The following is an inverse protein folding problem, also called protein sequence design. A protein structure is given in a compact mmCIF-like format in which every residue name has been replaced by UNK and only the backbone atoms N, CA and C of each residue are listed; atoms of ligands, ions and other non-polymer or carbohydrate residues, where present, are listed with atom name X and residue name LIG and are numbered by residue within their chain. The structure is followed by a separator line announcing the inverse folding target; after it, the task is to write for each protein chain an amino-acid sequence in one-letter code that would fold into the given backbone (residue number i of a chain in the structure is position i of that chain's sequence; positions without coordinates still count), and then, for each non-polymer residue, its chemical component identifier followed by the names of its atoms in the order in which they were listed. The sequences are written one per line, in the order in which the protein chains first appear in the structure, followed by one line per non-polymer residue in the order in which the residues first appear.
data_IF_520372253450
#
_entry.id   IF_520372253450
#
_cell.length_a   1.000
_cell.length_b   1.000
_cell.length_c   1.000
_cell.angle_alpha   90.00
_cell.angle_beta   90.00
_cell.angle_gamma   90.00
#
_symmetry.space_group_name_H-M   'P 1'
#
loop_
_entity.id
_entity.type
_entity.pdbx_description
1 polymer ?
#
# COMPACT_ATOMS: atom_id res chain seq x y z
N UNK A 1 -3.89 -11.99 -24.80
CA UNK A 1 -2.76 -12.19 -25.32
C UNK A 1 -2.25 -11.78 -27.23
N UNK A 2 -0.98 -11.01 -26.86
CA UNK A 2 -0.76 -11.06 -28.68
C UNK A 2 0.68 -10.83 -29.03
N UNK A 3 0.95 -11.61 -29.67
CA UNK A 3 2.28 -11.22 -30.50
C UNK A 3 3.01 -10.17 -30.41
N UNK A 4 4.56 -10.21 -30.42
CA UNK A 4 5.20 -9.04 -30.26
C UNK A 4 4.24 -7.97 -31.88
N UNK A 5 4.57 -6.82 -31.76
CA UNK A 5 3.85 -6.17 -32.76
C UNK A 5 2.69 -6.00 -33.55
N UNK A 6 1.81 -6.97 -32.29
CA UNK A 6 0.40 -6.81 -33.15
C UNK A 6 -0.75 -5.56 -32.88
N UNK A 7 0.05 -4.55 -32.07
CA UNK A 7 -1.10 -3.24 -32.08
C UNK A 7 -1.60 -3.50 -30.79
N UNK A 8 -1.10 -4.04 -29.86
CA UNK A 8 -1.48 -4.34 -28.41
C UNK A 8 -0.87 -2.49 -27.65
N UNK A 9 0.10 -1.88 -27.41
CA UNK A 9 0.47 -0.79 -27.35
C UNK A 9 -0.81 0.41 -27.98
N UNK A 10 -1.11 0.33 -28.91
CA UNK A 10 -1.78 1.11 -29.94
C UNK A 10 -3.10 1.36 -29.67
N UNK A 11 -3.42 -0.39 -29.28
CA UNK A 11 -4.77 -0.06 -28.84
C UNK A 11 -5.25 0.58 -27.31
N UNK A 12 -4.25 -0.14 -26.36
CA UNK A 12 -4.21 0.55 -25.15
C UNK A 12 -3.80 2.12 -24.99
N UNK A 13 -3.28 2.89 -25.94
CA UNK A 13 -3.25 3.89 -25.75
C UNK A 13 -4.34 5.00 -26.51
N UNK A 14 -5.22 4.15 -27.58
CA UNK A 14 -6.48 4.81 -27.68
C UNK A 14 -7.33 4.46 -27.02
N UNK A 15 -7.48 2.97 -26.16
CA UNK A 15 -8.39 3.46 -24.82
C UNK A 15 -8.08 4.10 -23.71
N UNK A 16 -6.70 4.34 -23.76
CA UNK A 16 -6.66 5.38 -22.35
C UNK A 16 -7.19 6.82 -22.87
N UNK A 17 -7.00 6.93 -24.21
CA UNK A 17 -7.19 8.38 -24.77
C UNK A 17 -8.57 8.40 -25.21
N UNK A 18 -9.07 7.26 -25.20
CA UNK A 18 -10.87 7.48 -25.46
C UNK A 18 -11.29 7.90 -23.88
N UNK A 19 -11.26 6.92 -22.85
CA UNK A 19 -11.72 7.20 -21.64
C UNK A 19 -11.62 7.84 -21.01
N UNK A 20 -10.26 8.88 -21.13
CA UNK A 20 -9.97 9.89 -20.18
C UNK A 20 -10.97 11.42 -21.17
N UNK A 21 -11.03 10.70 -22.57
CA UNK A 21 -11.74 12.16 -23.13
C UNK A 21 -13.65 11.99 -22.71
N UNK A 22 -13.87 10.66 -22.02
CA UNK A 22 -15.19 10.59 -21.82
C UNK A 22 -15.68 11.16 -20.27
N UNK A 23 -14.14 11.45 -19.65
CA UNK A 23 -14.29 11.73 -18.53
C UNK A 23 -14.29 10.59 -17.33
N UNK A 24 -13.61 9.05 -17.97
CA UNK A 24 -13.44 8.26 -16.67
C UNK A 24 -11.87 8.42 -16.02
N UNK A 25 -12.24 8.21 -14.39
CA UNK A 25 -10.26 7.82 -13.73
C UNK A 25 -10.15 7.02 -14.67
N UNK A 26 -8.79 6.81 -15.02
CA UNK A 26 -7.98 6.02 -16.23
C UNK A 26 -6.49 6.18 -15.30
N UNK A 27 -6.14 4.71 -14.57
CA UNK A 27 -5.08 4.10 -13.75
C UNK A 27 -4.77 3.48 -14.79
N UNK A 28 -3.20 3.93 -14.86
CA UNK A 28 -2.40 3.03 -15.92
C UNK A 28 -1.15 2.78 -15.23
N UNK A 29 -0.53 1.56 -15.21
CA UNK A 29 0.75 1.38 -15.10
C UNK A 29 1.57 0.74 -16.58
N UNK A 30 2.90 1.58 -16.69
CA UNK A 30 3.31 1.62 -17.76
C UNK A 30 4.78 0.79 -17.63
N UNK A 31 5.22 -0.58 -17.75
CA UNK A 31 6.31 -1.64 -17.83
C UNK A 31 7.05 -1.17 -18.89
N UNK A 32 7.65 0.24 -19.80
CA UNK A 32 8.12 0.26 -20.82
C UNK A 32 8.42 2.00 -20.94
N UNK A 33 7.81 2.87 -20.01
CA UNK A 33 7.54 4.02 -20.73
C UNK A 33 7.30 4.62 -21.79
N UNK A 34 6.19 3.91 -21.88
CA UNK A 34 5.68 4.26 -22.96
C UNK A 34 4.47 5.46 -23.35
N UNK A 35 3.88 5.50 -22.23
CA UNK A 35 2.62 6.17 -22.12
C UNK A 35 3.17 7.58 -22.04
N UNK A 36 4.37 7.91 -21.46
CA UNK A 36 4.18 9.48 -20.84
C UNK A 36 4.24 10.31 -21.71
N UNK A 37 4.22 10.17 -23.26
CA UNK A 37 4.28 12.03 -23.92
C UNK A 37 2.29 11.66 -23.91
N UNK A 38 1.91 10.77 -24.30
CA UNK A 38 -0.19 10.40 -24.31
C UNK A 38 -0.32 11.19 -22.92
N UNK A 39 -0.39 10.41 -21.80
CA UNK A 39 -0.59 11.25 -20.38
C UNK A 39 -0.24 12.68 -20.35
N UNK A 40 0.71 13.31 -20.78
CA UNK A 40 1.38 14.84 -20.90
C UNK A 40 0.21 15.72 -21.56
N UNK A 41 -0.23 14.62 -23.02
CA UNK A 41 -1.30 15.59 -24.17
C UNK A 41 -2.20 15.39 -23.74
N UNK A 42 -2.61 14.51 -22.75
CA UNK A 42 -3.96 14.31 -22.32
C UNK A 42 -4.20 15.31 -20.48
N UNK A 43 -3.43 15.69 -20.32
CA UNK A 43 -3.04 16.48 -19.31
C UNK A 43 -3.15 15.71 -17.49
N UNK A 44 -2.92 14.24 -17.80
CA UNK A 44 -2.50 13.82 -16.86
C UNK A 44 -1.30 13.75 -16.33
N UNK A 45 -1.23 13.13 -15.01
CA UNK A 45 0.27 12.86 -14.20
C UNK A 45 0.85 11.07 -14.07
N UNK A 46 2.14 11.51 -14.69
CA UNK A 46 3.05 10.77 -15.08
C UNK A 46 4.17 10.44 -14.08
N UNK A 47 4.30 9.51 -12.62
CA UNK A 47 4.89 9.55 -12.08
C UNK A 47 5.70 8.10 -12.18
N UNK A 48 7.12 8.41 -11.42
CA UNK A 48 7.87 7.04 -11.20
C UNK A 48 7.92 6.53 -9.68
N UNK A 49 7.76 5.15 -9.78
CA UNK A 49 7.66 4.62 -8.37
C UNK A 49 9.20 4.25 -8.19
N UNK A 50 10.18 4.63 -8.85
CA UNK A 50 11.06 4.30 -8.06
C UNK A 50 12.22 5.50 -7.17
N UNK A 51 11.38 6.03 -6.51
CA UNK A 51 11.56 6.96 -5.64
C UNK A 51 11.86 8.72 -6.09
N UNK A 52 12.09 8.44 -7.57
CA UNK A 52 12.21 9.71 -8.21
C UNK A 52 11.16 10.56 -8.06
N UNK A 53 10.06 10.41 -8.08
CA UNK A 53 8.90 11.44 -7.93
C UNK A 53 8.23 11.43 -6.52
N UNK A 54 8.93 10.67 -5.87
CA UNK A 54 8.31 10.81 -4.08
C UNK A 54 8.63 9.46 -4.01
N UNK A 55 7.82 9.02 -2.73
CA UNK A 55 7.11 7.61 -1.64
C UNK A 55 6.17 7.44 -1.57
N UNK A 56 5.44 6.12 -2.06
CA UNK A 56 4.00 6.11 -1.25
C UNK A 56 4.31 5.03 -0.24
N UNK A 57 3.74 5.88 1.10
CA UNK A 57 4.36 4.83 2.65
C UNK A 57 3.33 3.60 2.40
N UNK A 58 4.12 2.10 2.59
CA UNK A 58 3.27 1.31 2.68
C UNK A 58 2.47 1.03 4.15
N UNK A 59 2.76 2.14 5.14
CA UNK A 59 2.08 2.03 6.51
C UNK A 59 1.17 2.81 6.70
N UNK A 60 0.78 3.65 5.53
CA UNK A 60 -0.39 4.55 5.32
C UNK A 60 -1.56 4.22 5.04
N UNK A 61 -2.57 4.14 6.08
CA UNK A 61 -3.89 3.75 6.22
C UNK A 61 -4.57 4.23 4.89
N UNK A 62 -4.95 3.55 3.74
CA UNK A 62 -5.65 4.19 2.87
C UNK A 62 -7.42 4.05 3.22
N UNK A 63 -8.29 4.74 2.76
CA UNK A 63 -9.19 5.09 3.21
C UNK A 63 -10.03 4.43 1.70
N UNK A 64 -10.32 3.02 2.50
CA UNK A 64 -11.58 2.37 1.30
C UNK A 64 -12.71 1.97 1.80
N UNK A 65 -13.48 2.36 2.92
CA UNK A 65 -14.98 2.64 3.39
C UNK A 65 -15.04 3.52 4.48
N UNK A 66 -16.00 3.85 4.17
CA UNK A 66 -16.73 4.93 5.26
C UNK A 66 -16.74 4.32 6.75
N UNK A 67 -16.36 3.29 7.04
CA UNK A 67 -16.27 2.47 7.93
C UNK A 67 -14.85 1.99 8.64
N UNK A 68 -13.75 2.93 9.37
CA UNK A 68 -12.74 2.85 10.02
C UNK A 68 -12.05 1.43 9.95
N UNK A 69 -13.11 0.96 10.75
CA UNK A 69 -12.74 -0.78 11.12
C UNK A 69 -12.61 -1.38 9.95
N UNK A 70 -13.17 -0.96 8.66
CA UNK A 70 -13.27 -1.51 7.58
C UNK A 70 -11.84 -1.27 6.61
N UNK A 71 -11.49 0.08 7.10
CA UNK A 71 -10.21 0.21 6.41
C UNK A 71 -8.72 -0.03 7.38
N UNK A 72 -8.98 -0.45 8.64
CA UNK A 72 -7.77 -1.25 9.32
C UNK A 72 -7.98 -2.52 9.26
N UNK A 73 -8.84 -3.07 8.72
CA UNK A 73 -8.50 -5.27 8.67
C UNK A 73 -7.92 -4.80 7.04
N UNK A 74 -8.30 -4.04 6.14
CA UNK A 74 -7.89 -4.26 4.78
C UNK A 74 -6.09 -3.56 5.20
N UNK A 75 -6.18 -2.48 5.69
CA UNK A 75 -4.42 -2.45 6.00
C UNK A 75 -3.78 -3.41 6.30
N UNK A 76 -4.10 -3.35 8.03
CA UNK A 76 -3.67 -5.17 8.40
C UNK A 76 -3.24 -6.37 7.01
N UNK A 77 -4.66 -6.47 6.13
CA UNK A 77 -4.17 -7.72 5.16
C UNK A 77 -3.51 -7.42 4.30
N UNK A 78 -3.54 -5.96 3.58
CA UNK A 78 -2.52 -5.30 2.84
C UNK A 78 -1.30 -5.84 3.15
N UNK A 79 -0.33 -5.15 4.24
CA UNK A 79 0.90 -5.94 5.20
C UNK A 79 1.11 -6.73 5.21
N UNK A 80 0.06 -7.93 5.58
CA UNK A 80 0.47 -8.78 5.38
C UNK A 80 0.85 -10.02 4.59
N UNK A 81 -0.05 -9.27 2.84
CA UNK A 81 -0.05 -9.44 2.07
C UNK A 81 1.54 -9.15 1.43
N UNK A 82 1.95 -7.94 1.50
CA UNK A 82 3.13 -7.50 1.01
C UNK A 82 4.42 -8.10 1.81
N UNK A 83 3.97 -8.21 3.30
CA UNK A 83 5.45 -9.44 3.64
C UNK A 83 5.20 -10.45 3.55
N UNK A 84 4.45 -10.97 3.20
CA UNK A 84 4.26 -12.78 2.07
C UNK A 84 4.96 -12.64 1.11
N UNK A 85 4.96 -11.78 0.18
CA UNK A 85 5.36 -11.48 -1.13
C UNK A 85 6.70 -11.34 -0.83
N UNK A 86 7.37 -10.09 0.20
CA UNK A 86 9.01 -10.24 0.54
C UNK A 86 9.81 -11.38 0.71
N UNK A 87 8.81 -12.23 1.74
CA UNK A 87 9.58 -13.52 1.74
C UNK A 87 9.43 -14.64 1.51
N UNK A 88 9.21 -14.14 -0.08
CA UNK A 88 8.48 -15.19 -1.76
C UNK A 88 8.14 -16.43 -1.02
N UNK A 89 6.81 -15.89 0.06
CA UNK A 89 6.45 -17.46 0.41
C UNK A 89 6.47 -18.41 1.64
N UNK A 90 7.68 -18.17 1.91
CA UNK A 90 8.53 -19.00 2.93
C UNK A 90 8.13 -18.93 4.29
N UNK A 91 6.74 -17.75 5.02
CA UNK A 91 6.67 -17.26 6.11
C UNK A 91 6.03 -18.84 6.07
N UNK A 92 5.70 -19.08 7.33
CA UNK A 92 4.01 -19.95 8.28
C UNK A 92 3.10 -19.27 8.62
N UNK A 93 2.31 -19.28 9.15
CA UNK A 93 1.19 -19.32 9.37
C UNK A 93 1.32 -18.61 11.07
N UNK A 94 2.52 -19.06 11.43
CA UNK A 94 2.44 -18.57 12.77
C UNK A 94 3.58 -16.89 13.01
N UNK A 95 4.17 -17.51 12.38
CA UNK A 95 5.04 -15.96 11.35
C UNK A 95 4.34 -14.96 10.86
N UNK A 96 3.33 -14.90 9.91
CA UNK A 96 2.30 -14.34 10.03
C UNK A 96 1.18 -13.47 11.19
N UNK A 97 0.67 -14.26 11.74
CA UNK A 97 0.05 -14.18 13.27
C UNK A 97 0.82 -13.21 14.06
N UNK A 98 2.29 -13.55 14.32
CA UNK A 98 3.26 -12.49 15.08
C UNK A 98 3.45 -11.30 14.89
N UNK A 99 3.35 -10.85 13.26
CA UNK A 99 3.42 -10.31 12.16
C UNK A 99 2.37 -8.98 12.71
N UNK A 100 0.85 -9.94 12.31
CA UNK A 100 -0.26 -9.21 12.70
C UNK A 100 -0.56 -8.43 13.98
N UNK A 101 0.05 -9.28 15.14
CA UNK A 101 -0.40 -9.20 16.09
C UNK A 101 0.87 -7.57 16.71
N UNK A 102 2.27 -7.84 15.63
CA UNK A 102 3.15 -6.79 16.20
C UNK A 102 2.85 -5.19 15.18
N UNK A 103 2.12 -5.29 14.41
CA UNK A 103 1.67 -4.37 13.93
C UNK A 103 0.78 -3.95 14.56
N UNK A 104 -0.75 -4.77 15.06
CA UNK A 104 -1.68 -3.85 15.84
C UNK A 104 -0.97 -3.14 17.48
N UNK A 105 -0.14 -3.48 17.89
CA UNK A 105 0.56 -3.65 18.72
C UNK A 105 1.12 -2.21 18.63
N UNK A 106 2.15 -1.70 17.51
CA UNK A 106 2.54 -0.73 17.19
C UNK A 106 1.80 0.38 16.48
N UNK A 107 1.10 -0.18 16.06
CA UNK A 107 -0.12 0.94 15.58
C UNK A 107 -0.73 1.73 17.14
N UNK A 108 -0.81 1.10 17.91
CA UNK A 108 -1.15 1.14 19.30
C UNK A 108 0.18 2.35 20.23
N UNK A 109 1.18 1.98 20.07
CA UNK A 109 2.41 2.78 20.47
C UNK A 109 2.39 4.10 19.52
N UNK A 110 2.68 4.23 18.77
CA UNK A 110 2.63 5.12 18.00
C UNK A 110 1.28 5.91 17.84
N UNK A 111 -0.05 5.98 18.78
CA UNK A 111 -0.90 6.51 18.90
C UNK A 111 -2.44 6.46 17.58
N UNK A 112 -2.24 5.57 16.81
CA UNK A 112 -3.04 5.70 15.75
C UNK A 112 -4.51 5.18 16.31
N UNK A 113 -4.14 3.91 16.69
CA UNK A 113 -4.83 2.93 17.45
C UNK A 113 -5.08 2.81 18.78
N UNK A 114 -6.40 3.18 19.22
CA UNK A 114 -6.82 3.10 20.95
C UNK A 114 -5.99 2.06 21.63
N UNK A 115 -5.75 2.33 22.86
CA UNK A 115 -4.44 1.74 24.00
C UNK A 115 -5.57 0.33 24.48
N UNK A 116 -6.98 0.30 23.96
CA UNK A 116 -7.75 -1.18 24.07
C UNK A 116 -7.61 -1.70 23.07
N UNK A 117 -7.35 -1.51 21.68
CA UNK A 117 -7.12 -2.07 20.32
C UNK A 117 -8.22 -2.38 19.65
N UNK A 118 -10.16 -1.20 20.46
CA UNK A 118 -10.91 -1.09 19.62
C UNK A 118 -10.80 -0.18 18.25
N UNK A 119 -11.17 -0.45 17.09
CA UNK A 119 -11.41 0.32 16.53
C UNK A 119 -12.60 0.28 15.88
N UNK A 120 -13.26 1.17 16.06
CA UNK A 120 -14.87 1.19 15.17
C UNK A 120 -15.11 2.17 14.49
N UNK A 121 -15.87 2.61 13.69
CA UNK A 121 -16.45 3.40 13.08
C UNK A 121 -15.75 4.83 12.81
N UNK A 122 -15.94 5.11 14.27
CA UNK A 122 -15.92 6.52 14.73
C UNK A 122 -14.32 6.78 15.11
N UNK A 123 -13.21 5.82 15.02
CA UNK A 123 -12.01 6.22 15.46
C UNK A 123 -11.08 6.05 14.20
N UNK A 124 -10.72 7.69 14.17
CA UNK A 124 -10.30 8.30 12.97
C UNK A 124 -8.75 7.55 12.36
N UNK A 125 -8.64 7.08 11.74
CA UNK A 125 -7.47 5.65 11.87
C UNK A 125 -7.28 6.32 9.67
N UNK A 126 -7.90 6.86 9.13
CA UNK A 126 -7.70 7.22 8.05
C UNK A 126 -7.50 8.30 7.71
N UNK A 127 -7.38 9.26 6.74
CA UNK A 127 -7.55 10.88 6.25
C UNK A 127 -6.36 11.63 7.25
N UNK A 128 -5.42 11.07 7.72
CA UNK A 128 -4.44 11.86 8.68
C UNK A 128 -3.63 12.28 7.40
N UNK A 129 -2.41 13.58 7.95
CA UNK A 129 -1.69 13.67 7.02
C UNK A 129 -0.24 12.92 7.05
N UNK A 130 -0.14 12.73 5.81
CA UNK A 130 0.90 11.76 5.86
C UNK A 130 2.48 11.37 6.68
N UNK A 131 2.56 12.65 7.20
CA UNK A 131 3.61 12.39 8.30
C UNK A 131 2.91 12.21 9.66
N UNK A 132 1.96 12.08 9.93
CA UNK A 132 0.46 11.38 10.75
C UNK A 132 0.99 9.98 10.83
N UNK A 133 1.35 9.17 9.65
CA UNK A 133 1.58 7.52 9.66
C UNK A 133 2.94 7.36 9.98
N UNK A 134 3.15 6.18 10.79
CA UNK A 134 4.32 6.08 10.47
C UNK A 134 5.25 5.41 9.84
N UNK A 135 6.51 5.06 9.41
CA UNK A 135 7.11 4.72 8.26
C UNK A 135 8.05 3.58 8.37
N UNK A 136 8.50 3.11 7.72
CA UNK A 136 8.97 1.81 7.91
C UNK A 136 10.31 1.60 8.78
N UNK A 137 11.53 2.83 9.38
CA UNK A 137 11.99 3.05 9.99
C UNK A 137 11.61 3.16 11.40
N UNK A 138 10.10 3.72 11.66
CA UNK A 138 9.52 3.57 12.73
C UNK A 138 8.99 2.30 13.34
N UNK A 139 8.46 1.24 12.45
CA UNK A 139 8.05 0.08 12.20
C UNK A 139 9.85 -0.88 12.99
N UNK A 140 11.16 -0.86 12.42
CA UNK A 140 12.18 -1.47 12.53
C UNK A 140 12.27 -0.89 13.86
N UNK A 141 12.73 0.67 14.62
CA UNK A 141 12.72 1.12 15.87
C UNK A 141 11.69 0.13 17.04
N UNK A 142 10.29 -0.05 16.61
CA UNK A 142 9.64 -0.75 17.57
C UNK A 142 10.07 -1.84 17.11
N UNK A 143 10.33 -2.46 16.71
CA UNK A 143 10.81 -4.31 16.51
C UNK A 143 12.28 -4.51 17.50
N UNK A 144 12.86 -3.26 17.23
CA UNK A 144 14.15 -3.33 18.07
C UNK A 144 14.20 -3.18 19.50
N UNK A 145 13.15 -2.21 19.69
CA UNK A 145 12.92 -1.95 21.27
C UNK A 145 12.33 -3.05 21.54
N UNK A 146 11.11 -3.55 21.71
CA UNK A 146 10.20 -4.93 21.60
C UNK A 146 11.19 -6.36 21.72
N UNK A 147 12.19 -6.20 20.69
CA UNK A 147 13.40 -7.78 21.26
C UNK A 147 13.85 -7.10 22.44
N UNK A 148 14.69 -6.03 22.84
CA UNK A 148 15.32 -5.86 23.86
C UNK A 148 14.24 -5.73 25.02
N UNK A 149 13.21 -5.46 24.94
CA UNK A 149 12.53 -5.06 26.13
C UNK A 149 12.12 -6.43 26.34
N UNK A 150 12.07 -7.37 25.78
CA UNK A 150 11.48 -8.97 25.97
C UNK A 150 11.92 -10.01 27.25
N UNK A 151 11.67 -9.64 28.09
CA UNK A 151 11.80 -10.51 29.47
C UNK A 151 11.74 -12.14 29.03
N UNK A 152 12.54 -12.95 29.11
CA UNK A 152 11.95 -14.52 29.00
C UNK A 152 11.19 -14.50 30.46
N UNK A 153 10.22 -15.59 30.63
CA UNK A 153 9.91 -16.58 31.59
C UNK A 153 10.70 -17.23 32.15
N UNK A 154 10.25 -17.51 33.44
CA UNK A 154 11.34 -18.16 33.97
C UNK A 154 10.19 -19.80 34.49
N UNK A 155 9.64 -19.96 33.84
CA UNK A 155 8.01 -20.85 33.57
C UNK A 155 8.57 -21.51 32.39
N UNK A 156 9.37 -22.85 32.26
CA UNK A 156 9.94 -23.57 31.54
C UNK A 156 8.47 -23.73 29.90
N UNK A 157 7.26 -23.63 30.41
CA UNK A 157 6.16 -23.56 29.31
C UNK A 157 5.98 -22.15 28.56
N UNK A 158 6.00 -21.05 28.98
CA UNK A 158 5.98 -19.86 28.84
C UNK A 158 7.50 -19.02 28.44
N UNK A 159 8.49 -20.19 28.74
CA UNK A 159 10.12 -19.00 28.22
C UNK A 159 9.88 -20.07 26.83
N UNK A 160 9.75 -21.40 26.13
CA UNK A 160 9.49 -21.74 24.88
C UNK A 160 8.57 -21.35 23.99
N UNK A 161 7.52 -20.62 24.62
CA UNK A 161 6.04 -19.76 23.43
C UNK A 161 7.01 -18.54 23.35
N UNK A 162 7.78 -17.93 24.53
CA UNK A 162 8.56 -16.66 24.29
C UNK A 162 9.73 -16.53 23.49
N UNK A 163 10.62 -17.79 23.18
CA UNK A 163 11.78 -18.28 22.57
C UNK A 163 11.23 -18.51 21.28
N UNK A 164 10.03 -18.94 20.96
CA UNK A 164 9.36 -19.21 19.67
C UNK A 164 8.66 -17.50 19.12
N UNK A 165 8.01 -16.82 19.84
CA UNK A 165 8.12 -15.48 19.55
C UNK A 165 9.67 -14.91 19.12
N UNK A 166 10.34 -14.62 19.25
CA UNK A 166 11.58 -13.77 19.91
C UNK A 166 12.23 -14.17 18.43
N UNK A 167 12.27 -15.52 17.64
CA UNK A 167 13.01 -15.95 16.45
C UNK A 167 11.65 -15.34 15.46
N UNK A 168 10.19 -15.36 15.77
CA UNK A 168 9.49 -14.76 14.50
C UNK A 168 9.52 -13.20 14.55
N UNK A 169 9.84 -12.72 15.62
CA UNK A 169 10.14 -11.09 15.88
C UNK A 169 11.32 -10.88 14.93
N UNK A 170 12.43 -11.06 15.10
CA UNK A 170 13.86 -11.71 14.53
C UNK A 170 13.42 -11.42 12.99
N UNK A 171 13.04 -12.51 12.62
CA UNK A 171 12.94 -13.08 11.22
C UNK A 171 12.14 -11.65 10.60
N UNK A 172 11.20 -10.87 11.34
CA UNK A 172 10.27 -10.29 11.02
C UNK A 172 11.65 -8.96 10.72
N UNK A 173 12.14 -8.90 11.75
CA UNK A 173 12.50 -7.18 12.08
C UNK A 173 14.08 -7.16 11.02
N UNK A 174 14.69 -8.45 10.64
CA UNK A 174 15.44 -8.59 9.36
C UNK A 174 14.93 -8.32 8.52
N UNK A 175 14.01 -8.46 8.14
CA UNK A 175 13.19 -8.48 6.80
C UNK A 175 13.29 -7.21 6.29
N UNK A 176 12.41 -6.03 7.47
CA UNK A 176 12.51 -4.70 7.36
C UNK A 176 13.63 -3.87 7.97
N UNK A 177 14.57 -4.37 8.24
CA UNK A 177 16.36 -3.94 8.66
C UNK A 177 16.92 -3.69 7.10
N UNK A 178 17.08 -4.59 6.28
CA UNK A 178 17.59 -5.23 4.82
C UNK A 178 16.65 -4.51 3.83
N UNK A 179 14.92 -3.91 4.32
CA UNK A 179 14.69 -3.13 3.25
C UNK A 179 14.75 -1.65 3.49
N UNK A 180 15.13 -1.33 4.92
CA UNK A 180 15.73 0.63 5.41
C UNK A 180 16.93 0.45 4.84
N UNK A 181 17.57 -0.36 4.49
CA UNK A 181 18.78 -0.10 4.54
C UNK A 181 19.39 -0.59 3.12
N UNK A 182 19.00 -0.96 2.14
CA UNK A 182 19.33 -1.43 1.05
C UNK A 182 18.29 -0.26 -0.11
N UNK A 183 16.78 -0.17 0.41
CA UNK A 183 15.92 0.22 -0.18
C UNK A 183 15.45 1.74 0.37
N UNK A 184 15.62 1.87 1.44
CA UNK A 184 15.08 3.21 2.01
C UNK A 184 14.47 4.06 1.15
N UNK A 185 15.47 4.69 0.08
CA UNK A 185 15.44 5.56 -0.59
C UNK A 185 13.99 5.61 -1.73
N UNK A 186 13.46 4.32 -1.76
CA UNK A 186 12.14 4.16 -2.47
C UNK A 186 11.04 3.74 -1.07
N UNK A 187 11.17 2.83 -0.39
CA UNK A 187 10.71 2.43 0.59
C UNK A 187 10.24 2.95 1.83
N UNK A 188 11.16 4.01 2.49
CA UNK A 188 10.84 4.60 3.59
C UNK A 188 10.92 5.53 3.64
N UNK A 189 9.95 6.14 4.14
CA UNK A 189 9.39 7.69 4.49
C UNK A 189 8.14 7.92 4.36
N UNK A 190 7.66 9.25 4.87
CA UNK A 190 5.94 10.05 4.28
C UNK A 190 5.68 9.33 2.73
N UNK A 191 4.58 9.25 2.39
CA UNK A 191 4.06 9.48 1.25
C UNK A 191 4.02 11.05 0.80
N UNK A 192 5.07 11.24 -0.39
CA UNK A 192 5.01 11.97 -0.62
C UNK A 192 4.62 12.81 -2.16
N UNK A 193 4.33 11.57 -2.59
CA UNK A 193 3.26 12.08 -3.94
C UNK A 193 2.28 12.27 -3.56
N UNK A 194 1.83 13.81 -3.83
CA UNK A 194 0.10 13.77 -3.28
C UNK A 194 -0.67 14.27 -4.38
N UNK A 195 -1.74 14.62 -3.85
CA UNK A 195 -2.93 15.25 -4.74
C UNK A 195 -2.99 13.67 -6.06
N UNK A 196 -3.00 12.73 -6.14
CA UNK A 196 -2.96 12.07 -6.87
C UNK A 196 -4.30 11.01 -7.14
N UNK A 197 -5.55 11.60 -5.99
CA UNK A 197 -6.51 10.61 -5.86
C UNK A 197 -7.87 11.64 -6.70
N UNK A 198 -7.35 12.91 -7.03
CA UNK A 198 -8.52 13.65 -7.59
C UNK A 198 -7.69 13.95 -8.69
N UNK A 199 -6.30 13.40 -9.53
CA UNK A 199 -6.05 12.90 -11.00
C UNK A 199 -6.99 12.04 -11.79
N UNK A 200 -7.65 12.84 -12.79
CA UNK A 200 -8.42 12.01 -13.52
C UNK A 200 -7.72 10.60 -14.39
N UNK A 201 -6.06 11.18 -14.98
CA UNK A 201 -5.65 10.02 -15.83
C UNK A 201 -4.15 10.45 -14.92
N UNK A 202 -4.34 9.03 -14.41
CA UNK A 202 -2.92 8.69 -13.49
C UNK A 202 -2.41 7.47 -14.06
N UNK A 203 -1.12 7.69 -14.53
CA UNK A 203 0.08 6.74 -15.00
C UNK A 203 1.18 6.49 -13.92
N UNK A 204 1.61 5.42 -13.56
CA UNK A 204 2.65 4.97 -12.56
C UNK A 204 3.97 4.12 -13.95
N UNK A 205 5.00 4.57 -13.68
CA UNK A 205 5.95 4.17 -14.42
C UNK A 205 6.54 3.16 -13.92
N UNK A 206 6.59 1.70 -14.25
CA UNK A 206 6.97 0.98 -12.87
C UNK A 206 8.53 0.09 -13.76
N UNK A 207 8.80 0.54 -14.88
CA UNK A 207 10.08 0.01 -15.82
C UNK A 207 11.00 -0.11 -15.01
N UNK A 208 11.35 0.59 -14.11
CA UNK A 208 13.31 0.65 -13.27
C UNK A 208 12.42 -0.55 -12.20
N UNK A 209 11.14 -0.07 -11.56
CA UNK A 209 11.13 -1.03 -10.14
C UNK A 209 11.02 -2.76 -10.80
N UNK A 210 10.36 -2.87 -11.94
CA UNK A 210 10.56 -4.36 -12.80
C UNK A 210 12.13 -5.01 -13.30
N UNK A 211 12.90 -4.14 -12.93
CA UNK A 211 14.28 -4.43 -12.67
C UNK A 211 14.86 -4.86 -11.26
N UNK A 212 13.83 -4.64 -10.12
CA UNK A 212 14.65 -5.18 -8.83
C UNK A 212 14.41 -6.77 -8.79
N UNK A 213 14.83 -6.93 -7.63
CA UNK A 213 14.36 -8.30 -7.00
C UNK A 213 12.69 -8.55 -6.99
N UNK A 214 12.48 -9.92 -7.29
CA UNK A 214 10.92 -10.44 -7.49
C UNK A 214 9.78 -9.83 -6.06
N UNK A 215 10.60 -10.08 -5.33
CA UNK A 215 10.17 -10.18 -4.26
C UNK A 215 9.96 -8.26 -3.32
N UNK A 216 10.66 -7.59 -3.81
CA UNK A 216 10.75 -5.61 -3.90
C UNK A 216 9.77 -5.62 -4.61
N UNK A 217 10.04 -5.53 -5.90
CA UNK A 217 9.34 -5.17 -6.92
C UNK A 217 7.32 -5.76 -6.65
N UNK A 218 7.07 -7.16 -6.12
CA UNK A 218 5.99 -7.72 -6.25
C UNK A 218 5.20 -6.46 -5.05
N UNK A 219 6.15 -6.17 -3.60
CA UNK A 219 5.55 -5.49 -2.57
C UNK A 219 5.24 -3.67 -3.31
N UNK A 220 5.95 -3.20 -4.31
CA UNK A 220 6.06 -2.00 -4.73
C UNK A 220 4.90 -2.34 -5.79
N UNK A 221 4.28 -2.92 -6.60
CA UNK A 221 3.40 -3.36 -7.33
C UNK A 221 1.88 -3.46 -6.73
N UNK A 222 2.12 -4.54 -5.91
CA UNK A 222 0.91 -4.63 -4.61
C UNK A 222 0.61 -3.42 -3.67
N UNK A 223 1.64 -2.83 -3.20
CA UNK A 223 0.82 -1.16 -3.28
C UNK A 223 0.46 -0.25 -3.87
N UNK A 224 1.04 -0.15 -4.96
CA UNK A 224 0.35 0.70 -6.00
C UNK A 224 -1.05 0.35 -6.61
N UNK A 225 -1.10 -1.40 -6.97
CA UNK A 225 -2.59 -1.78 -7.61
C UNK A 225 -3.88 -1.40 -5.84
N UNK A 226 -3.07 -1.67 -5.03
CA UNK A 226 -4.30 -1.38 -3.61
C UNK A 226 -4.96 0.18 -3.27
N UNK A 227 -3.69 1.49 -4.21
CA UNK A 227 -3.89 2.83 -4.05
C UNK A 227 -5.05 3.02 -4.99
N UNK A 228 -4.77 2.07 -6.28
CA UNK A 228 -5.78 2.26 -7.53
C UNK A 228 -6.80 1.75 -7.33
N UNK A 229 -6.98 0.76 -6.46
CA UNK A 229 -8.67 -0.26 -6.17
C UNK A 229 -8.85 0.94 -4.88
N UNK A 230 -8.24 1.34 -3.85
CA UNK A 230 -9.02 2.51 -3.42
C UNK A 230 -9.11 3.65 -4.00
N UNK A 231 -8.49 4.53 -4.76
CA UNK A 231 -9.47 5.50 -5.90
C UNK A 231 -10.53 4.91 -6.05
N UNK A 232 -10.69 3.96 -6.87
CA UNK A 232 -11.83 3.30 -7.84
C UNK A 232 -12.87 3.14 -7.25
N UNK A 233 -12.55 2.36 -5.82
CA UNK A 233 -13.95 2.50 -4.86
C UNK A 233 -14.69 3.74 -4.47
N UNK A 234 -13.15 4.55 -3.94
CA UNK A 234 -13.91 5.77 -3.24
C UNK A 234 -15.14 6.81 -4.54
N UNK A 235 -14.21 7.06 -5.55
CA UNK A 235 -14.49 7.51 -6.74
C UNK A 235 -16.38 6.77 -7.18
N UNK A 236 -16.16 5.40 -7.60
CA UNK A 236 -17.76 4.64 -7.22
C UNK A 236 -18.64 5.06 -6.67
N UNK A 237 -18.42 4.94 -5.06
CA UNK A 237 -19.16 4.52 -4.16
C UNK A 237 -19.73 6.27 -3.98
N UNK A 238 -18.81 7.32 -4.30
CA UNK A 238 -19.52 9.06 -4.45
C UNK A 238 -20.50 8.92 -5.50
N UNK A 239 -20.01 8.24 -6.93
CA UNK A 239 -21.05 8.56 -7.95
C UNK A 239 -22.47 8.01 -7.71
N UNK A 240 -22.30 6.85 -7.11
CA UNK A 240 -23.00 5.86 -6.72
C UNK A 240 -24.68 6.59 -5.58
N UNK A 241 -23.51 7.71 -5.02
CA UNK A 241 -24.80 8.16 -3.65
C UNK A 241 -25.03 9.61 -4.27
N UNK A 242 -24.48 10.33 -5.56
CA UNK A 242 -24.86 11.45 -6.56
C UNK A 242 -26.18 10.77 -7.00
N UNK A 243 -26.27 9.37 -7.41
CA UNK A 243 -27.18 9.13 -8.06
C UNK A 243 -27.92 8.77 -7.26
N UNK A 244 -28.30 8.31 -6.27
CA UNK A 244 -29.53 7.81 -4.93
C UNK A 244 -29.94 9.23 -4.43
N UNK A 245 -28.89 10.05 -4.76
CA UNK A 245 -29.57 11.54 -4.29
C UNK A 245 -29.98 12.33 -5.82
N UNK A 246 -30.26 11.82 -6.90
CA UNK A 246 -30.94 11.87 -8.10
C UNK A 246 -30.47 13.45 -8.48
N UNK A 247 -28.85 13.38 -8.25
CA UNK A 247 -28.10 14.73 -8.52
C UNK A 247 -27.51 14.20 -9.73
N UNK A 248 -27.21 12.98 -10.43
CA UNK A 248 -26.46 12.65 -11.45
C UNK A 248 -27.38 11.13 -12.38
N UNK A 249 -27.44 11.00 -13.31
CA UNK A 249 -28.24 9.93 -13.98
C UNK A 249 -27.65 8.88 -14.34
N UNK A 250 -27.85 7.41 -14.41
CA UNK A 250 -27.37 6.67 -14.48
C UNK A 250 -26.17 6.45 -15.94
N UNK A 251 -26.53 7.64 -16.66
CA UNK A 251 -24.92 7.76 -17.58
C UNK A 251 -24.16 8.04 -17.29
N UNK A 252 -24.12 8.71 -16.26
CA UNK A 252 -23.23 10.14 -15.47
C UNK A 252 -22.54 9.52 -14.63
N UNK A 253 -23.13 8.08 -14.74
CA UNK A 253 -22.02 7.14 -13.45
C UNK A 253 -20.71 6.58 -14.28
N UNK A 254 -19.45 6.99 -13.73
CA UNK A 254 -18.32 6.36 -14.56
C UNK A 254 -17.58 5.77 -13.44
#
# INVERSE_FOLDING_TARGET
YGMMGSGKSTLLKKLIETQTLFGDYVRVLDPSGEYRGLVQELGGKYLSLDGADGILNEFEIQRVDENEGVCWVQHVSKLTAIYRLRRQNQCNQNELNTYSKLLLDFYIDFGIVPADGKITSQTPVCGLQPEQYPTMSDFLNYLDKRIQEYKPSEDAEHGELGKKFLLQADEIRSTYENLVRNYGNLLDGHTSIRNISQVQLLCFNIATVLKLEPAICSGILYNALMLYWDHCVRVGSRMKALHEAQQISERDII
#
